data_IF_230755111024
#
_entry.id   IF_230755111024
#
_cell.length_a   1.000
_cell.length_b   1.000
_cell.length_c   1.000
_cell.angle_alpha   90.00
_cell.angle_beta   90.00
_cell.angle_gamma   90.00
#
_symmetry.space_group_name_H-M   'P 1'
#
loop_
_entity.id
_entity.type
_entity.pdbx_description
1 polymer ?
#
# COMPACT_ATOMS: atom_id res chain seq x y z
N UNK A 1 31.98 8.12 3.85
CA UNK A 1 33.37 8.33 3.19
C UNK A 1 34.16 8.37 4.86
N UNK A 2 34.78 7.85 4.97
CA UNK A 2 35.85 7.72 6.36
C UNK A 2 37.42 8.21 5.98
N UNK A 3 37.50 9.32 6.51
CA UNK A 3 38.92 9.74 6.41
C UNK A 3 40.15 9.11 6.58
N UNK A 4 41.17 9.31 6.25
CA UNK A 4 42.55 8.41 6.64
C UNK A 4 42.84 8.35 8.14
N UNK A 5 41.83 9.77 9.17
CA UNK A 5 42.12 9.96 10.18
C UNK A 5 41.44 9.22 10.88
N UNK A 6 40.32 7.93 10.19
CA UNK A 6 39.57 7.64 11.20
C UNK A 6 38.15 7.83 11.04
N UNK A 7 37.91 9.44 10.94
CA UNK A 7 36.70 10.81 10.75
C UNK A 7 35.95 10.33 10.03
N UNK A 8 34.61 10.89 10.03
CA UNK A 8 33.70 11.00 9.26
C UNK A 8 34.16 12.56 9.12
N UNK A 9 33.74 13.14 7.82
CA UNK A 9 34.01 14.35 7.49
C UNK A 9 32.57 14.99 7.93
N UNK A 10 32.26 16.17 8.33
CA UNK A 10 31.13 16.72 8.62
C UNK A 10 30.96 17.44 7.16
N UNK A 11 31.73 17.67 6.07
CA UNK A 11 31.02 18.05 4.93
C UNK A 11 31.67 17.40 3.85
N UNK A 12 31.08 16.40 2.89
CA UNK A 12 31.70 15.91 1.46
C UNK A 12 31.21 16.29 0.50
N UNK A 13 32.16 16.85 -0.58
CA UNK A 13 32.18 17.23 -1.52
C UNK A 13 31.75 16.30 -2.72
N UNK A 14 30.68 15.78 -3.09
CA UNK A 14 30.08 15.00 -3.77
C UNK A 14 30.62 15.53 -5.41
N UNK A 15 30.82 14.80 -6.41
CA UNK A 15 30.99 15.00 -7.60
C UNK A 15 29.57 15.56 -7.89
N UNK A 16 29.26 16.73 -9.04
CA UNK A 16 28.60 17.08 -10.03
C UNK A 16 27.81 16.32 -10.13
N UNK A 17 26.25 16.12 -9.46
CA UNK A 17 25.26 15.19 -9.96
C UNK A 17 25.15 15.64 -11.09
N UNK A 18 24.88 13.81 -11.95
CA UNK A 18 24.48 13.85 -13.11
C UNK A 18 23.04 13.84 -13.21
N UNK A 19 22.17 14.60 -12.42
CA UNK A 19 20.58 14.44 -12.43
C UNK A 19 20.18 13.45 -10.59
N UNK A 20 19.10 13.55 -10.43
CA UNK A 20 18.99 13.11 -8.82
C UNK A 20 18.25 11.65 -9.64
N UNK A 21 18.87 10.51 -8.74
CA UNK A 21 18.62 8.82 -8.74
C UNK A 21 16.58 9.05 -8.65
N UNK A 22 16.13 8.37 -9.76
CA UNK A 22 14.87 7.55 -8.99
C UNK A 22 14.70 7.77 -7.73
N UNK A 23 13.59 8.07 -6.63
CA UNK A 23 13.53 7.74 -5.26
C UNK A 23 13.42 6.69 -5.17
N UNK A 24 13.44 6.26 -3.50
CA UNK A 24 12.94 4.31 -3.39
C UNK A 24 11.50 4.55 -3.43
N UNK A 25 10.54 5.40 -3.58
CA UNK A 25 9.47 5.49 -3.35
C UNK A 25 8.78 6.23 -4.71
N UNK A 26 7.77 5.53 -5.41
CA UNK A 26 7.51 6.61 -6.79
C UNK A 26 5.30 6.50 -6.46
N UNK A 27 4.55 7.52 -7.16
CA UNK A 27 3.51 7.34 -7.81
C UNK A 27 3.44 6.36 -8.86
N UNK A 28 2.45 5.60 -9.14
CA UNK A 28 2.28 4.81 -10.17
C UNK A 28 1.03 5.07 -10.48
N UNK A 29 -0.33 5.51 -11.79
CA UNK A 29 -1.00 5.40 -11.99
C UNK A 29 -1.52 4.23 -12.68
N UNK A 30 -0.31 3.41 -12.77
CA UNK A 30 -0.99 1.82 -13.69
C UNK A 30 -1.27 1.50 -15.24
N UNK A 31 -0.99 3.47 -15.79
CA UNK A 31 -1.18 3.00 -17.00
C UNK A 31 -0.56 2.50 -17.48
N UNK A 32 -0.63 1.53 -18.14
CA UNK A 32 0.23 0.38 -18.98
C UNK A 32 -0.10 -0.38 -20.50
N UNK A 33 0.35 -0.13 -21.43
CA UNK A 33 -0.17 -0.57 -22.38
C UNK A 33 0.71 -1.91 -23.08
N UNK A 34 -0.15 -2.45 -23.25
CA UNK A 34 0.78 -3.90 -24.17
C UNK A 34 2.22 -4.30 -24.51
N UNK A 35 3.48 -4.54 -23.80
CA UNK A 35 4.93 -4.61 -24.14
C UNK A 35 5.16 -3.45 -23.16
N UNK A 36 4.94 -2.46 -22.69
CA UNK A 36 5.55 -1.86 -21.42
C UNK A 36 5.88 -2.52 -20.47
N UNK A 37 7.46 -2.30 -19.81
CA UNK A 37 7.92 -2.51 -18.73
C UNK A 37 6.66 -3.11 -17.48
N UNK A 38 7.03 -4.03 -16.77
CA UNK A 38 6.19 -4.35 -15.73
C UNK A 38 6.01 -3.63 -14.44
N UNK A 39 6.28 -3.68 -13.30
CA UNK A 39 6.34 -2.92 -11.73
C UNK A 39 7.71 -2.05 -11.89
N UNK A 40 8.13 -0.89 -11.98
CA UNK A 40 9.53 -0.34 -11.76
C UNK A 40 9.74 -1.02 -10.36
N UNK A 41 11.35 -1.23 -9.86
CA UNK A 41 11.81 -1.61 -8.97
C UNK A 41 11.62 -0.92 -7.21
N UNK A 42 10.84 -0.09 -7.43
CA UNK A 42 10.28 0.52 -6.38
C UNK A 42 9.13 -0.12 -5.61
N UNK A 43 8.69 -1.41 -6.75
CA UNK A 43 7.70 -2.12 -6.40
C UNK A 43 7.66 -3.76 -5.94
N UNK A 44 7.73 -4.17 -4.92
CA UNK A 44 7.60 -5.00 -4.22
C UNK A 44 6.83 -6.27 -4.02
N UNK A 45 6.55 -7.31 -4.75
CA UNK A 45 5.58 -8.08 -3.57
C UNK A 45 6.17 -8.93 -2.60
N UNK A 46 5.06 -8.67 -1.27
CA UNK A 46 5.38 -9.61 -0.37
C UNK A 46 5.66 -10.97 -0.37
N UNK A 47 4.58 -11.83 -1.02
CA UNK A 47 5.34 -12.86 -1.10
C UNK A 47 5.29 -13.62 -3.00
N UNK A 48 6.32 -14.40 -3.41
CA UNK A 48 6.12 -14.73 -4.85
C UNK A 48 4.53 -14.90 -5.51
N UNK A 49 4.14 -13.47 -6.51
CA UNK A 49 3.03 -13.72 -7.25
C UNK A 49 2.89 -14.62 -7.99
N UNK A 50 1.34 -15.22 -8.05
CA UNK A 50 0.66 -15.83 -9.08
C UNK A 50 0.44 -15.06 -10.50
N UNK A 51 1.54 -15.06 -11.34
CA UNK A 51 0.77 -13.53 -12.49
C UNK A 51 -0.42 -14.24 -13.05
N UNK A 52 -0.90 -15.22 -13.05
CA UNK A 52 -2.54 -15.36 -13.30
C UNK A 52 -3.10 -14.50 -12.72
N UNK A 53 -3.35 -13.91 -11.65
CA UNK A 53 -3.70 -13.33 -10.69
C UNK A 53 -3.81 -11.95 -10.41
N UNK A 54 -3.24 -11.13 -11.20
CA UNK A 54 -2.53 -9.45 -11.36
C UNK A 54 -2.55 -9.20 -12.90
N UNK A 55 -2.45 -7.94 -13.32
CA UNK A 55 -2.50 -7.17 -14.73
C UNK A 55 -2.85 -6.00 -14.25
N UNK A 56 -2.05 -5.31 -15.28
CA UNK A 56 -1.65 -3.73 -15.51
C UNK A 56 -2.58 -3.51 -16.87
N UNK A 57 -2.88 -4.23 -17.69
CA UNK A 57 -3.13 -4.34 -19.06
C UNK A 57 -4.43 -4.20 -19.40
N UNK A 58 -5.38 -4.87 -18.27
CA UNK A 58 -6.54 -5.78 -18.48
C UNK A 58 -7.61 -4.17 -17.70
N UNK A 59 -6.86 -3.30 -17.49
CA UNK A 59 -8.01 -2.37 -17.00
C UNK A 59 -7.09 -1.24 -17.08
N UNK A 60 -6.49 -0.94 -18.59
CA UNK A 60 -5.67 0.77 -18.30
C UNK A 60 -5.74 1.55 -16.87
N UNK A 61 -4.37 2.15 -16.11
CA UNK A 61 -4.98 2.76 -15.02
C UNK A 61 -5.35 2.21 -13.98
N UNK A 62 -5.21 0.85 -14.14
CA UNK A 62 -5.62 -0.05 -12.46
C UNK A 62 -4.65 -0.97 -12.11
N UNK A 63 -4.12 -1.06 -11.50
CA UNK A 63 -3.37 -2.45 -10.87
C UNK A 63 -4.85 -2.99 -10.81
N UNK A 64 -4.83 -4.38 -11.35
CA UNK A 64 -6.17 -5.42 -11.43
C UNK A 64 -5.01 -7.04 -10.01
N UNK A 65 -6.30 -7.05 -9.35
CA UNK A 65 -5.47 -8.23 -8.32
C UNK A 65 -6.88 -9.27 -7.99
N UNK A 66 -6.84 -10.08 -8.50
CA UNK A 66 -7.46 -11.20 -8.79
C UNK A 66 -7.69 -12.00 -7.35
N UNK A 67 -8.38 -12.14 -6.38
CA UNK A 67 -8.36 -13.67 -5.28
C UNK A 67 -8.45 -14.77 -6.20
N UNK A 68 -7.25 -15.89 -6.32
CA UNK A 68 -7.69 -16.72 -5.94
C UNK A 68 -7.69 -18.23 -4.90
N UNK A 69 -7.49 -17.66 -3.72
CA UNK A 69 -7.40 -18.72 -2.75
C UNK A 69 -7.27 -18.08 -1.27
N UNK A 70 -8.12 -18.31 -0.39
CA UNK A 70 -8.11 -17.89 0.99
C UNK A 70 -6.79 -18.13 1.55
N UNK A 71 -6.35 -17.12 2.27
CA UNK A 71 -5.32 -16.94 3.02
C UNK A 71 -5.77 -17.19 4.38
N UNK A 72 -4.95 -17.46 5.31
CA UNK A 72 -5.19 -17.40 7.13
C UNK A 72 -5.08 -16.43 7.48
N UNK A 73 -4.76 -15.64 6.98
CA UNK A 73 -4.34 -14.15 7.38
C UNK A 73 -3.98 -13.12 6.67
N UNK A 74 -3.76 -11.73 7.26
CA UNK A 74 -3.61 -11.09 5.72
C UNK A 74 -1.98 -10.95 5.48
N UNK A 75 -0.71 -11.51 6.14
CA UNK A 75 0.31 -11.65 6.27
C UNK A 75 0.66 -13.12 5.63
N UNK A 76 -0.03 -13.57 5.01
CA UNK A 76 0.16 -14.95 4.21
C UNK A 76 -0.31 -14.53 2.76
N UNK A 77 -0.87 -13.34 2.38
CA UNK A 77 -1.73 -13.28 1.17
C UNK A 77 -0.29 -12.74 0.50
N UNK A 78 -0.90 -13.68 -1.01
CA UNK A 78 0.36 -12.67 -1.74
C UNK A 78 0.20 -12.26 -2.68
N UNK A 79 -1.12 -11.48 -3.77
CA UNK A 79 -1.50 -10.63 -3.99
C UNK A 79 -1.40 -9.47 -3.13
N UNK A 80 -0.27 -8.84 -2.71
CA UNK A 80 -0.04 -7.95 -1.55
C UNK A 80 0.96 -7.23 -2.59
N UNK A 81 0.83 -6.11 -2.59
CA UNK A 81 1.88 -5.42 -3.68
C UNK A 81 2.24 -4.32 -2.98
N UNK A 82 3.37 -3.87 -2.30
CA UNK A 82 4.22 -3.06 -1.55
C UNK A 82 5.35 -1.94 -1.94
N UNK A 83 5.26 -0.90 -1.17
CA UNK A 83 6.63 -0.18 -1.23
C UNK A 83 6.79 0.29 0.44
N UNK A 84 8.51 0.59 0.07
CA UNK A 84 8.74 0.93 1.30
C UNK A 84 8.38 1.91 1.72
N UNK A 85 8.06 2.13 3.70
CA UNK A 85 7.96 3.11 4.26
C UNK A 85 9.25 3.73 4.38
N UNK A 86 9.73 5.28 5.02
CA UNK A 86 10.57 5.99 5.39
C UNK A 86 10.21 7.34 6.18
N UNK A 87 11.48 7.44 7.03
CA UNK A 87 10.89 8.32 8.54
C UNK A 87 11.32 9.79 7.55
N UNK A 88 10.76 10.91 8.88
CA UNK A 88 10.44 10.66 9.50
C UNK A 88 8.80 10.99 9.35
N UNK A 89 8.53 11.33 8.06
CA UNK A 89 6.53 10.56 7.80
C UNK A 89 7.09 9.98 6.39
N UNK A 90 5.73 9.40 6.31
CA UNK A 90 5.20 9.09 4.80
C UNK A 90 3.77 8.96 4.76
N UNK A 91 3.50 8.96 3.48
CA UNK A 91 2.10 8.90 3.32
C UNK A 91 1.97 7.77 1.90
N UNK A 92 0.77 7.44 2.06
CA UNK A 92 0.53 6.84 0.27
C UNK A 92 -1.51 6.89 0.49
N UNK A 93 -1.59 7.18 -0.96
CA UNK A 93 -3.61 6.60 -1.10
C UNK A 93 -3.39 6.24 -2.54
N UNK A 94 -4.41 5.73 -2.67
CA UNK A 94 -5.24 4.82 -3.38
C UNK A 94 -6.65 4.70 -3.73
N UNK A 95 -6.68 4.61 -4.92
CA UNK A 95 -8.42 4.18 -5.25
C UNK A 95 -8.69 2.67 -5.38
N UNK A 96 -9.78 2.25 -4.59
CA UNK A 96 -10.06 1.23 -4.97
C UNK A 96 -11.62 0.76 -5.67
N UNK A 97 -11.07 0.29 -6.45
CA UNK A 97 -12.82 0.04 -7.02
C UNK A 97 -13.12 -1.30 -6.80
N UNK A 98 -14.39 -1.73 -6.15
CA UNK A 98 -14.95 -3.00 -5.20
C UNK A 98 -15.85 -3.19 -5.94
N UNK A 99 -16.34 -2.53 -7.61
CA UNK A 99 -17.50 -3.32 -8.00
C UNK A 99 -17.77 -4.93 -8.38
N UNK A 100 -15.94 -5.23 -7.94
CA UNK A 100 -16.69 -7.09 -8.33
C UNK A 100 -16.21 -7.88 -7.35
N UNK A 101 -15.80 -6.87 -5.96
CA UNK A 101 -15.70 -8.16 -4.72
C UNK A 101 -16.82 -9.20 -4.54
N UNK A 102 -16.61 -10.42 -3.97
CA UNK A 102 -17.39 -11.39 -3.87
C UNK A 102 -17.24 -11.90 -2.33
N UNK A 103 -18.17 -12.16 -1.47
CA UNK A 103 -18.23 -12.73 -0.16
C UNK A 103 -16.91 -13.17 -0.01
N UNK A 104 -16.25 -12.76 1.35
CA UNK A 104 -15.01 -13.21 2.25
C UNK A 104 -13.90 -12.22 0.96
N UNK A 105 -14.00 -11.78 -0.02
CA UNK A 105 -12.96 -11.05 -0.76
C UNK A 105 -12.72 -9.75 0.26
N UNK A 106 -11.56 -9.17 0.27
CA UNK A 106 -10.85 -8.24 1.23
C UNK A 106 -9.90 -6.80 0.56
N UNK A 107 -10.04 -6.03 0.24
CA UNK A 107 -9.07 -5.37 -0.95
C UNK A 107 -8.94 -3.92 -0.19
N UNK A 108 -7.80 -3.29 -0.24
CA UNK A 108 -7.25 -1.82 1.03
C UNK A 108 -5.84 -1.57 0.32
N UNK A 109 -5.70 -0.78 1.71
CA UNK A 109 -4.40 -0.10 1.81
C UNK A 109 -4.04 -0.46 3.28
N UNK A 110 -2.62 -1.19 3.14
CA UNK A 110 -2.24 -1.54 4.86
C UNK A 110 -0.95 -0.99 4.95
N UNK A 111 -0.34 -0.88 6.16
CA UNK A 111 0.81 -0.76 6.46
C UNK A 111 1.46 -2.31 7.47
N UNK A 112 2.46 -2.59 6.73
CA UNK A 112 2.49 -4.36 6.70
C UNK A 112 3.97 -4.27 7.26
N UNK A 113 3.57 -5.08 8.24
CA UNK A 113 4.34 -5.84 9.57
C UNK A 113 4.39 -7.01 9.53
N UNK A 114 5.22 -7.42 11.21
CA UNK A 114 4.26 -8.13 12.39
C UNK A 114 3.15 -7.47 12.37
N UNK A 115 3.26 -6.52 13.69
CA UNK A 115 2.43 -5.69 13.71
C UNK A 115 1.58 -4.43 12.35
N UNK A 116 1.02 -4.88 12.15
CA UNK A 116 -0.14 -3.98 11.09
C UNK A 116 -1.25 -3.47 11.10
N UNK A 117 -1.77 -2.67 10.60
CA UNK A 117 -2.81 -1.67 10.32
C UNK A 117 -3.37 -1.95 8.69
N UNK A 118 -4.70 -2.09 8.54
CA UNK A 118 -5.10 -2.05 7.19
C UNK A 118 -6.51 -1.19 7.48
N UNK A 119 -6.87 -0.48 6.89
CA UNK A 119 -8.09 0.09 5.94
C UNK A 119 -8.82 -0.37 4.33
N UNK A 120 -9.70 -1.12 4.11
CA UNK A 120 -10.07 -1.28 2.68
C UNK A 120 -12.05 -1.67 3.17
N UNK A 121 -12.40 -2.54 1.99
CA UNK A 121 -13.75 -3.03 1.71
C UNK A 121 -13.60 -4.74 1.88
N UNK A 122 -14.29 -5.16 2.47
CA UNK A 122 -14.76 -6.56 3.21
C UNK A 122 -15.94 -6.81 2.39
N UNK A 123 -16.44 -7.49 1.62
CA UNK A 123 -17.51 -8.09 1.13
C UNK A 123 -17.99 -9.35 1.68
N UNK A 124 -19.02 -8.92 2.71
CA UNK A 124 -19.87 -10.42 3.40
C UNK A 124 -21.12 -9.97 3.05
N UNK A 125 -21.88 -11.06 3.25
CA UNK A 125 -23.55 -10.95 2.64
C UNK A 125 -24.15 -10.29 2.25
N UNK A 126 -23.36 -10.33 0.95
CA UNK A 126 -23.90 -9.25 -0.26
C UNK A 126 -24.17 -8.15 0.29
N UNK A 127 -22.80 -7.60 1.21
CA UNK A 127 -23.07 -6.05 1.39
C UNK A 127 -21.76 -5.58 1.08
N UNK A 128 -21.08 -4.66 0.76
CA UNK A 128 -19.49 -3.99 0.97
C UNK A 128 -19.33 -3.12 2.04
N UNK A 129 -18.66 -3.50 2.94
CA UNK A 129 -18.46 -2.83 4.62
C UNK A 129 -17.15 -2.12 4.32
N UNK A 130 -17.07 -0.70 4.30
CA UNK A 130 -15.25 -0.07 4.77
C UNK A 130 -14.80 -0.48 6.38
N UNK A 131 -13.80 -1.07 6.31
CA UNK A 131 -13.60 -1.60 7.41
C UNK A 131 -11.86 -1.19 7.86
N UNK A 132 -11.47 -0.75 9.58
CA UNK A 132 -10.37 -0.86 9.69
C UNK A 132 -10.13 -2.13 10.30
N UNK A 133 -8.72 -2.48 10.20
CA UNK A 133 -8.22 -3.37 11.37
C UNK A 133 -7.30 -3.06 11.67
N UNK A 134 -7.36 -3.43 13.26
CA UNK A 134 -5.67 -3.08 13.67
C UNK A 134 -5.16 -4.83 14.00
N UNK A 135 -3.95 -4.87 13.58
CA UNK A 135 -3.49 -5.95 14.44
C UNK A 135 -1.89 -6.27 15.13
N UNK A 136 -2.08 -5.71 16.14
CA UNK A 136 -1.31 -5.89 17.41
C UNK A 136 -0.41 -7.43 17.29
N UNK A 137 0.66 -7.45 17.54
CA UNK A 137 1.36 -9.12 17.47
C UNK A 137 0.44 -10.11 16.49
N UNK A 138 0.22 -9.26 14.80
CA UNK A 138 -0.16 -10.92 14.06
C UNK A 138 -1.77 -10.93 14.29
N UNK A 139 -2.47 -10.39 15.85
CA UNK A 139 -3.69 -10.52 16.00
C UNK A 139 -4.17 -9.78 15.42
N UNK A 140 -5.72 -9.52 14.26
CA UNK A 140 -6.34 -9.10 13.71
C UNK A 140 -7.85 -8.62 14.47
N UNK A 141 -8.02 -7.72 14.57
CA UNK A 141 -9.32 -7.43 15.14
C UNK A 141 -9.99 -5.98 14.53
N UNK A 142 -10.79 -5.97 14.07
CA UNK A 142 -12.12 -5.11 13.43
C UNK A 142 -12.35 -4.16 14.31
N UNK A 143 -11.88 -2.80 14.20
CA UNK A 143 -11.79 -1.83 14.94
C UNK A 143 -12.83 -1.02 14.47
N UNK A 144 -13.38 -0.57 13.30
CA UNK A 144 -14.73 0.10 12.93
C UNK A 144 -14.81 -1.01 11.70
N UNK A 145 -16.46 -0.45 11.12
CA UNK A 145 -16.90 -0.76 10.14
C UNK A 145 -18.31 -0.10 9.97
N UNK A 146 -18.12 0.26 8.23
CA UNK A 146 -19.26 1.17 7.91
C UNK A 146 -19.69 0.50 6.58
N UNK A 147 -20.96 0.73 6.18
CA UNK A 147 -22.07 -0.19 5.16
C UNK A 147 -21.06 0.97 3.87
N UNK A 148 -20.63 0.51 2.94
CA UNK A 148 -20.43 1.17 1.69
C UNK A 148 -21.10 0.64 0.62
N UNK A 149 -21.88 1.47 -0.20
CA UNK A 149 -22.78 1.58 -1.07
C UNK A 149 -21.86 2.17 -2.18
N UNK A 150 -21.15 2.99 -2.31
CA UNK A 150 -20.30 3.75 -3.48
C UNK A 150 -19.13 2.11 -4.14
N UNK A 151 -19.29 2.59 -5.45
CA UNK A 151 -18.62 1.50 -6.44
C UNK A 151 -16.67 1.41 -6.12
N UNK A 152 -16.52 3.01 -5.89
CA UNK A 152 -14.89 3.23 -5.65
C UNK A 152 -14.92 3.99 -4.24
N UNK A 153 -13.74 3.69 -3.55
CA UNK A 153 -12.54 4.53 -1.93
C UNK A 153 -11.67 4.99 -2.79
N UNK A 154 -11.54 5.72 -1.89
CA UNK A 154 -10.22 6.85 -1.68
C UNK A 154 -9.23 6.09 -0.53
N UNK A 155 -8.74 5.75 -0.68
CA UNK A 155 -7.52 5.39 1.13
C UNK A 155 -6.20 5.79 0.81
N UNK A 156 -6.07 6.08 2.19
CA UNK A 156 -4.82 7.02 2.82
C UNK A 156 -4.65 6.46 3.49
N UNK A 157 -2.90 6.32 3.95
CA UNK A 157 -2.60 5.93 5.35
C UNK A 157 -1.47 7.15 5.55
N UNK A 158 -0.67 7.55 6.64
CA UNK A 158 -0.29 8.25 7.22
C UNK A 158 0.82 7.54 8.00
N UNK A 159 2.26 7.95 8.19
CA UNK A 159 3.06 7.56 8.86
C UNK A 159 3.40 8.89 9.89
N UNK A 160 3.98 8.63 10.97
CA UNK A 160 4.73 9.65 11.70
C UNK A 160 5.67 8.58 12.61
N UNK A 161 7.27 8.50 11.99
CA UNK A 161 8.18 7.97 12.73
C UNK A 161 9.01 8.78 14.00
N UNK A 162 8.16 10.15 13.32
CA UNK A 162 9.29 11.08 14.39
C UNK A 162 9.46 10.83 15.97
N UNK A 163 10.29 10.89 16.42
CA UNK A 163 10.71 10.77 18.25
C UNK A 163 10.45 9.04 18.12
N UNK A 164 10.60 8.58 17.66
CA UNK A 164 9.84 7.08 17.79
C UNK A 164 8.68 6.87 18.24
N UNK A 165 7.37 7.43 17.46
CA UNK A 165 6.32 7.48 17.94
C UNK A 165 5.86 6.60 17.28
N UNK A 166 6.07 5.76 15.86
CA UNK A 166 6.11 5.15 14.74
C UNK A 166 3.90 4.59 15.03
N UNK A 167 3.68 5.87 14.78
CA UNK A 167 2.46 5.85 14.75
C UNK A 167 1.07 5.75 12.99
N UNK A 168 0.29 5.16 12.63
CA UNK A 168 0.03 5.51 11.79
C UNK A 168 -1.38 5.87 11.56
N UNK A 169 -2.13 6.22 10.65
CA UNK A 169 -3.48 6.81 10.24
C UNK A 169 -4.09 6.78 8.97
N UNK A 170 -5.45 6.09 9.35
CA UNK A 170 -5.71 5.86 8.30
C UNK A 170 -7.02 6.53 7.80
N UNK A 171 -7.62 7.04 6.36
CA UNK A 171 -8.38 8.05 6.08
C UNK A 171 -9.02 7.14 5.17
N UNK A 172 -10.63 7.45 4.72
CA UNK A 172 -11.03 7.36 3.24
C UNK A 172 -12.09 8.62 3.07
N UNK A 173 -12.18 8.54 1.64
CA UNK A 173 -12.78 9.40 1.25
C UNK A 173 -13.98 8.80 -0.17
N UNK A 174 -15.19 9.52 -0.04
CA UNK A 174 -16.35 9.12 -1.05
C UNK A 174 -15.90 9.81 -2.52
N UNK A 175 -15.37 11.36 -1.96
CA UNK A 175 -15.99 12.20 -2.96
C UNK A 175 -14.69 12.48 -3.62
N UNK A 176 -13.61 12.21 -3.03
CA UNK A 176 -11.94 12.56 -3.21
C UNK A 176 -11.84 14.04 -2.45
N UNK A 177 -12.10 14.56 -1.65
CA UNK A 177 -12.51 15.98 -1.31
C UNK A 177 -12.10 15.95 0.57
N UNK A 178 -13.24 15.18 0.68
CA UNK A 178 -13.60 15.11 2.86
C UNK A 178 -13.11 13.76 2.97
N UNK A 179 -11.58 13.77 3.72
CA UNK A 179 -11.43 12.80 4.39
C UNK A 179 -12.28 12.50 6.03
N UNK A 180 -12.43 11.25 6.65
CA UNK A 180 -12.73 10.50 7.23
C UNK A 180 -11.75 10.04 7.90
N UNK A 181 -11.21 10.06 9.32
CA UNK A 181 -10.24 9.27 10.07
C UNK A 181 -10.61 7.90 10.07
#
# INVERSE_FOLDING_TARGET
VIGVDGKVPDTLNLPASRGLLPGIVASDEFDRKTGDPALPLVWQWNHNPDNKLWSLTQRPGFLRLITGRTDADFLAARNTLTQRTFGPESAASTAVDVTHLKDGDFAGLALLQRDYGLAGVKAEGGTNYLVMVNAPSSKPSEVERVPLKEKTVLLKAECDFQNRKDRARFFYSLDGKSWTV
#
